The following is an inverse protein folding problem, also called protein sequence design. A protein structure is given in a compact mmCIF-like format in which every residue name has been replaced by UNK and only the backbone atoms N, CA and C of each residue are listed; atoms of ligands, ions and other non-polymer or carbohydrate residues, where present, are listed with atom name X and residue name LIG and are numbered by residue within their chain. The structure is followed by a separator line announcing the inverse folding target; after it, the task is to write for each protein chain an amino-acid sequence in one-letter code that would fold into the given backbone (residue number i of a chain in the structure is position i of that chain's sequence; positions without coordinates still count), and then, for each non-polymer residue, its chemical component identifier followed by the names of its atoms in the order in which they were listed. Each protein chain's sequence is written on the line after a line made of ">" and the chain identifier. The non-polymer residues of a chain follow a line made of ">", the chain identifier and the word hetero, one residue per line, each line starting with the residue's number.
data_IF_269587439154
#
_entry.id   IF_269587439154
#
_cell.length_a   1.000
_cell.length_b   1.000
_cell.length_c   1.000
_cell.angle_alpha   90.00
_cell.angle_beta   90.00
_cell.angle_gamma   90.00
#
_symmetry.space_group_name_H-M   'P 1'
#
loop_
_entity.id
_entity.type
_entity.pdbx_description
1 polymer ?
#
# COMPACT_ATOMS: atom_id res chain seq x y z
N UNK A 1 62.20 -17.36 -7.92
CA UNK A 1 62.21 -18.59 -8.96
C UNK A 1 60.96 -18.57 -9.63
N UNK A 2 60.68 -18.77 -10.57
CA UNK A 2 61.58 -18.95 -11.73
C UNK A 2 60.81 -19.98 -12.78
N UNK A 3 60.80 -19.17 -13.89
CA UNK A 3 60.94 -19.56 -15.46
C UNK A 3 59.28 -20.25 -16.05
N UNK A 4 59.01 -20.50 -16.68
CA UNK A 4 59.53 -20.46 -18.52
C UNK A 4 57.99 -19.58 -19.36
N UNK A 5 59.28 -18.86 -20.21
CA UNK A 5 58.45 -18.98 -21.40
C UNK A 5 58.41 -19.76 -22.38
N UNK A 6 57.96 -19.93 -23.47
CA UNK A 6 57.75 -19.59 -25.39
C UNK A 6 57.46 -20.73 -25.97
N UNK A 7 56.92 -20.93 -26.94
CA UNK A 7 57.37 -20.24 -28.26
C UNK A 7 56.56 -21.09 -29.47
N UNK A 8 55.99 -19.87 -30.61
CA UNK A 8 56.05 -20.55 -32.20
C UNK A 8 55.46 -20.98 -32.68
N UNK A 9 54.87 -21.12 -33.98
CA UNK A 9 55.18 -21.20 -35.28
C UNK A 9 53.95 -21.40 -36.00
N UNK A 10 53.64 -20.52 -36.89
CA UNK A 10 54.19 -20.25 -38.59
C UNK A 10 54.17 -21.38 -39.32
N UNK A 11 53.40 -20.91 -40.56
CA UNK A 11 53.45 -21.14 -42.03
C UNK A 11 52.58 -21.45 -43.22
N UNK A 12 52.18 -20.07 -43.84
CA UNK A 12 52.31 -19.64 -44.89
C UNK A 12 52.12 -21.14 -46.25
N UNK A 13 51.49 -19.95 -47.24
CA UNK A 13 51.70 -20.55 -48.54
C UNK A 13 51.11 -19.45 -49.34
N UNK A 14 51.22 -18.30 -50.45
CA UNK A 14 51.78 -18.66 -51.49
C UNK A 14 50.89 -19.01 -52.37
N UNK A 15 50.77 -18.73 -53.75
CA UNK A 15 51.44 -17.35 -54.67
C UNK A 15 49.62 -17.47 -55.80
N UNK A 16 49.92 -16.06 -56.66
CA UNK A 16 49.20 -15.40 -57.93
C UNK A 16 49.84 -16.67 -58.87
N UNK A 17 48.89 -16.17 -60.44
CA UNK A 17 47.96 -16.26 -61.08
C UNK A 17 47.62 -16.88 -62.58
N UNK A 18 47.46 -16.49 -63.27
CA UNK A 18 47.12 -16.73 -64.93
C UNK A 18 45.63 -16.30 -65.49
N UNK A 19 46.58 -15.46 -66.46
CA UNK A 19 45.98 -14.86 -67.22
C UNK A 19 46.01 -15.80 -68.55
N UNK A 20 45.03 -15.73 -69.20
CA UNK A 20 45.25 -16.23 -70.99
C UNK A 20 44.35 -15.57 -72.04
N UNK A 21 44.43 -14.68 -72.64
CA UNK A 21 43.54 -13.75 -73.72
C UNK A 21 43.13 -14.63 -75.45
N UNK A 22 42.22 -14.43 -75.50
CA UNK A 22 42.04 -14.34 -77.70
C UNK A 22 41.24 -15.60 -77.96
N UNK A 23 41.03 -15.13 -79.08
CA UNK A 23 40.31 -14.52 -80.13
C UNK A 23 39.10 -13.68 -80.46
N UNK A 24 38.98 -12.85 -81.08
CA UNK A 24 37.66 -12.04 -81.61
C UNK A 24 36.75 -12.97 -82.61
N UNK A 25 35.52 -12.46 -82.50
CA UNK A 25 34.62 -11.80 -83.49
C UNK A 25 33.35 -12.09 -83.80
N UNK A 26 31.95 -11.45 -83.46
CA UNK A 26 30.84 -11.56 -84.23
C UNK A 26 30.23 -10.23 -83.95
N UNK A 27 30.25 -9.13 -84.68
CA UNK A 27 29.75 -7.84 -84.68
C UNK A 27 28.02 -7.99 -84.17
N UNK A 28 27.45 -7.64 -83.47
CA UNK A 28 26.27 -7.78 -83.51
C UNK A 28 25.84 -5.91 -83.44
N UNK A 29 24.76 -5.77 -84.35
CA UNK A 29 24.49 -4.95 -84.55
C UNK A 29 23.30 -4.19 -83.18
N UNK A 30 23.76 -2.93 -82.61
CA UNK A 30 22.59 -2.57 -81.57
C UNK A 30 21.26 -2.33 -82.24
N UNK A 31 20.38 -2.79 -81.53
CA UNK A 31 18.98 -2.19 -81.73
C UNK A 31 18.94 -1.50 -81.17
N UNK A 32 18.15 -0.51 -81.98
CA UNK A 32 18.08 1.03 -82.11
C UNK A 32 17.16 1.40 -80.66
N UNK A 33 17.54 2.83 -80.07
CA UNK A 33 18.13 3.30 -78.83
C UNK A 33 16.22 3.97 -78.74
N UNK A 34 15.55 3.81 -79.23
CA UNK A 34 13.81 4.25 -79.42
C UNK A 34 12.96 3.79 -79.07
N UNK A 35 12.79 2.41 -78.64
CA UNK A 35 11.93 1.38 -78.18
C UNK A 35 12.21 1.60 -76.55
N UNK A 36 13.49 1.29 -76.00
CA UNK A 36 13.80 1.31 -74.31
C UNK A 36 13.04 2.45 -73.62
N UNK A 37 12.77 3.33 -73.95
CA UNK A 37 12.12 4.81 -73.34
C UNK A 37 10.84 4.28 -73.12
N UNK A 38 9.83 3.46 -73.60
CA UNK A 38 8.60 3.41 -73.48
C UNK A 38 8.36 2.25 -72.45
N UNK A 39 9.19 1.69 -71.80
CA UNK A 39 8.96 0.11 -71.10
C UNK A 39 9.65 0.49 -69.19
N UNK A 40 10.41 1.70 -69.48
CA UNK A 40 10.69 1.93 -67.97
C UNK A 40 10.32 3.14 -67.71
N UNK A 41 9.30 3.60 -68.20
CA UNK A 41 8.20 4.27 -67.34
C UNK A 41 7.47 3.79 -66.65
N UNK A 42 6.69 2.50 -67.00
CA UNK A 42 5.69 1.80 -65.99
C UNK A 42 5.59 0.79 -64.94
N UNK A 43 7.49 0.59 -64.77
CA UNK A 43 7.95 0.26 -63.68
C UNK A 43 8.10 0.88 -62.22
N UNK A 44 7.79 2.61 -62.57
CA UNK A 44 7.40 3.32 -61.25
C UNK A 44 6.25 3.40 -60.91
N UNK A 45 5.25 3.12 -61.28
CA UNK A 45 4.01 3.13 -60.83
C UNK A 45 3.37 1.89 -60.01
N UNK A 46 4.43 1.39 -59.70
CA UNK A 46 4.30 -0.28 -58.50
C UNK A 46 5.55 0.24 -57.45
N UNK A 47 5.11 1.52 -57.69
CA UNK A 47 5.94 2.33 -55.73
C UNK A 47 4.87 1.23 -54.94
N UNK A 48 5.23 0.33 -54.66
CA UNK A 48 4.35 -0.55 -53.78
C UNK A 48 4.26 0.59 -52.49
N UNK A 49 3.16 0.29 -51.84
CA UNK A 49 2.41 0.92 -50.20
C UNK A 49 3.58 0.12 -49.54
N UNK A 50 4.73 -0.14 -48.95
CA UNK A 50 5.13 -0.44 -48.13
C UNK A 50 4.21 0.62 -46.75
N UNK A 51 3.19 -0.29 -46.15
CA UNK A 51 2.31 -0.41 -45.47
C UNK A 51 3.46 -0.62 -44.20
N UNK A 52 4.03 0.95 -43.93
CA UNK A 52 4.28 0.72 -42.84
C UNK A 52 3.47 -0.21 -41.49
N UNK A 53 3.72 -1.20 -41.60
CA UNK A 53 2.97 -2.43 -40.75
C UNK A 53 4.22 -1.94 -39.62
N UNK A 54 3.92 -0.31 -38.60
CA UNK A 54 3.83 -0.14 -37.07
C UNK A 54 3.94 -2.06 -36.89
N UNK A 55 4.84 -2.43 -36.55
CA UNK A 55 4.63 -3.48 -35.30
C UNK A 55 4.58 -3.28 -34.27
N UNK A 56 3.84 -2.37 -34.33
CA UNK A 56 3.03 -2.09 -32.84
C UNK A 56 3.18 -3.76 -32.59
N UNK A 57 4.22 -4.17 -31.48
CA UNK A 57 4.31 -5.39 -31.00
C UNK A 57 2.72 -5.33 -29.94
N UNK A 58 2.25 -6.71 -30.29
CA UNK A 58 1.05 -6.90 -29.49
C UNK A 58 1.47 -6.92 -28.02
N UNK A 59 2.59 -6.57 -27.32
CA UNK A 59 2.45 -6.06 -26.13
C UNK A 59 3.24 -4.43 -26.30
N UNK A 60 1.89 -3.98 -26.09
CA UNK A 60 2.27 -2.27 -25.66
C UNK A 60 3.21 -2.85 -24.50
N UNK A 61 4.46 -2.36 -24.15
CA UNK A 61 5.06 -2.43 -22.73
C UNK A 61 4.19 -2.00 -21.43
N UNK A 62 3.72 -3.06 -20.49
CA UNK A 62 3.26 -3.20 -19.56
C UNK A 62 3.10 -1.79 -19.10
N UNK A 63 1.63 -1.32 -18.72
CA UNK A 63 1.44 0.06 -18.09
C UNK A 63 2.05 0.08 -16.83
N UNK A 64 2.95 0.81 -16.38
CA UNK A 64 3.79 1.03 -15.18
C UNK A 64 3.09 1.37 -14.31
N UNK A 65 1.88 2.18 -14.45
CA UNK A 65 0.93 2.22 -13.15
C UNK A 65 0.00 0.82 -12.99
N UNK A 66 0.15 0.27 -14.18
CA UNK A 66 -1.06 -1.49 -14.06
C UNK A 66 -0.06 -2.53 -13.16
N UNK A 67 1.46 -2.14 -13.60
CA UNK A 67 2.62 -2.91 -12.68
C UNK A 67 2.89 -2.55 -11.36
N UNK A 68 2.75 -1.43 -11.12
CA UNK A 68 3.03 -0.75 -9.67
C UNK A 68 1.90 -1.66 -8.89
N UNK A 69 0.46 -1.21 -9.44
CA UNK A 69 -0.73 -1.11 -8.85
C UNK A 69 -0.70 -3.39 -8.46
N UNK A 70 0.08 -3.92 -9.73
CA UNK A 70 -0.18 -4.93 -9.25
C UNK A 70 0.64 -5.70 -8.09
N UNK A 71 2.07 -5.31 -8.55
CA UNK A 71 2.93 -5.79 -6.79
C UNK A 71 2.38 -5.14 -5.54
N UNK A 72 2.39 -3.70 -5.69
CA UNK A 72 1.50 -3.30 -4.35
C UNK A 72 0.34 -4.18 -3.86
N UNK A 73 -0.55 -4.35 -4.88
CA UNK A 73 -1.55 -5.28 -4.23
C UNK A 73 -1.06 -6.71 -3.71
N UNK A 74 0.15 -7.57 -4.36
CA UNK A 74 0.34 -8.63 -3.86
C UNK A 74 0.87 -8.33 -2.56
N UNK A 75 1.88 -7.65 -2.42
CA UNK A 75 2.48 -7.22 -1.46
C UNK A 75 1.77 -6.96 -0.13
N UNK A 76 0.38 -6.28 -0.44
CA UNK A 76 -0.43 -6.35 0.79
C UNK A 76 -1.13 -7.35 0.75
N UNK A 77 -1.31 -8.14 0.14
CA UNK A 77 -1.88 -9.93 0.08
C UNK A 77 -0.95 -10.77 0.81
N UNK A 78 0.18 -10.58 0.42
CA UNK A 78 1.03 -11.67 1.45
C UNK A 78 1.12 -10.53 2.94
N UNK A 79 1.51 -9.32 3.52
CA UNK A 79 0.97 -9.07 4.48
C UNK A 79 -0.13 -9.31 5.19
N UNK A 80 -1.54 -9.65 4.67
CA UNK A 80 -2.92 -9.78 5.12
C UNK A 80 -2.16 -11.78 5.79
N UNK A 81 -1.53 -12.14 5.01
CA UNK A 81 -1.19 -13.99 5.49
C UNK A 81 0.21 -14.05 6.20
N UNK A 82 0.66 -12.98 6.72
CA UNK A 82 1.62 -12.35 7.53
C UNK A 82 3.48 -13.54 6.65
N UNK A 83 2.79 -13.16 5.45
CA UNK A 83 4.18 -13.96 4.79
C UNK A 83 5.04 -12.35 4.33
N UNK A 84 5.93 -12.11 5.40
CA UNK A 84 6.78 -11.06 5.32
C UNK A 84 7.23 -11.08 4.39
N UNK A 85 8.80 -12.10 4.20
CA UNK A 85 9.51 -12.15 3.36
C UNK A 85 8.90 -11.87 1.70
N UNK A 86 7.66 -12.56 1.43
CA UNK A 86 7.44 -12.47 -0.06
C UNK A 86 6.49 -10.70 -0.27
N UNK A 87 5.83 -10.70 0.96
CA UNK A 87 5.02 -8.87 0.89
C UNK A 87 6.47 -7.94 0.44
N UNK A 88 7.69 -7.82 1.78
CA UNK A 88 8.60 -7.63 1.26
C UNK A 88 9.24 -7.05 -0.31
N UNK A 89 9.27 -8.72 -1.15
CA UNK A 89 10.13 -7.81 -2.26
C UNK A 89 8.93 -7.55 -3.71
N UNK A 90 7.59 -8.32 -3.13
CA UNK A 90 6.62 -7.37 -3.59
C UNK A 90 6.32 -5.75 -3.99
N UNK A 91 6.54 -5.62 -2.48
CA UNK A 91 6.25 -4.03 -2.05
C UNK A 91 7.84 -2.99 -2.96
N UNK A 92 8.67 -3.84 -2.73
CA UNK A 92 10.07 -3.54 -3.19
C UNK A 92 10.18 -3.15 -4.71
N UNK A 93 9.41 -4.50 -5.52
CA UNK A 93 9.34 -4.28 -6.83
C UNK A 93 8.63 -3.09 -7.33
N UNK A 94 7.06 -2.81 -6.40
CA UNK A 94 6.10 -1.64 -6.96
C UNK A 94 7.07 -0.43 -6.63
N UNK A 95 7.60 -0.32 -5.70
CA UNK A 95 8.87 0.98 -5.53
C UNK A 95 9.93 1.32 -6.25
N UNK A 96 10.54 0.40 -6.85
CA UNK A 96 11.27 0.52 -7.92
C UNK A 96 10.34 0.54 -9.48
N UNK A 97 9.41 0.28 -9.52
CA UNK A 97 9.07 0.86 -10.63
C UNK A 97 8.37 2.38 -10.42
N UNK A 98 7.52 2.50 -9.16
CA UNK A 98 6.56 3.51 -9.01
C UNK A 98 7.30 4.37 -7.33
N UNK A 99 8.48 4.98 -7.26
CA UNK A 99 9.25 5.20 -5.85
C UNK A 99 8.61 6.27 -4.61
N UNK A 100 7.14 6.62 -5.50
CA UNK A 100 6.33 7.65 -4.76
C UNK A 100 4.58 6.61 -4.80
N UNK A 101 4.88 5.67 -4.94
CA UNK A 101 3.34 4.86 -4.80
C UNK A 101 3.13 5.19 -3.79
N UNK A 102 1.97 5.88 -2.92
CA UNK A 102 1.41 5.53 -1.51
C UNK A 102 1.04 4.91 -0.80
N UNK A 103 0.21 3.64 -1.52
CA UNK A 103 0.01 2.25 -1.23
C UNK A 103 0.70 1.65 -1.02
N UNK A 104 2.12 1.50 -2.16
CA UNK A 104 3.18 0.59 -2.13
C UNK A 104 4.36 1.06 -0.38
N UNK A 105 4.31 2.26 -0.46
CA UNK A 105 4.96 2.91 0.97
C UNK A 105 4.27 2.40 2.09
N UNK A 106 2.92 2.77 2.20
CA UNK A 106 2.20 2.39 3.86
C UNK A 106 2.40 0.57 3.76
N UNK A 107 2.31 -0.03 2.35
CA UNK A 107 2.69 -1.50 2.52
C UNK A 107 3.80 -1.93 3.35
N UNK A 108 5.50 -0.48 3.03
CA UNK A 108 6.67 -1.07 3.77
C UNK A 108 5.97 -0.28 5.05
N UNK A 109 5.37 0.66 5.26
CA UNK A 109 5.44 1.05 6.96
C UNK A 109 4.48 -0.15 7.50
N UNK A 110 3.55 -0.89 7.34
CA UNK A 110 2.91 -1.52 7.81
C UNK A 110 3.57 -3.22 7.45
N UNK A 111 4.35 -3.50 7.17
CA UNK A 111 6.04 -4.99 6.95
C UNK A 111 6.65 -4.54 8.23
N UNK A 112 7.52 -3.33 8.00
CA UNK A 112 8.55 -3.05 8.97
C UNK A 112 7.45 -2.68 10.44
N UNK A 113 6.30 -2.42 10.62
CA UNK A 113 5.23 -2.14 11.79
C UNK A 113 4.77 -4.08 12.38
N UNK A 114 5.21 -4.62 11.24
CA UNK A 114 4.62 -5.89 11.82
C UNK A 114 6.43 -7.43 12.35
N UNK A 115 7.20 -6.01 11.45
CA UNK A 115 8.76 -6.81 11.90
C UNK A 115 9.24 -5.77 13.24
N UNK A 116 8.21 -5.18 13.76
CA UNK A 116 8.80 -3.92 15.49
C UNK A 116 9.65 -3.42 15.45
N UNK A 117 10.09 -2.59 13.96
CA UNK A 117 10.68 -1.56 13.14
C UNK A 117 10.13 -0.25 13.30
N UNK A 118 10.02 0.20 14.26
CA UNK A 118 8.87 1.39 14.44
C UNK A 118 9.00 2.63 13.76
N UNK A 119 10.55 2.94 14.28
CA UNK A 119 11.34 3.84 13.36
C UNK A 119 10.92 4.23 11.56
N UNK A 120 11.57 2.45 11.22
CA UNK A 120 11.16 2.27 9.93
C UNK A 120 9.96 2.64 9.06
N UNK A 121 9.03 2.17 9.66
CA UNK A 121 7.72 2.25 9.93
C UNK A 121 7.01 3.79 10.09
N UNK A 122 7.21 4.70 10.49
CA UNK A 122 6.97 6.23 10.75
C UNK A 122 7.84 6.78 9.28
N UNK A 123 8.79 6.41 9.19
CA UNK A 123 9.62 7.04 8.02
C UNK A 123 8.88 7.18 6.38
N UNK A 124 8.46 4.99 6.55
CA UNK A 124 7.42 5.03 5.03
C UNK A 124 6.27 5.46 5.49
N UNK A 125 5.94 5.57 6.61
CA UNK A 125 4.36 6.30 6.98
C UNK A 125 4.13 7.96 6.19
N UNK A 126 5.79 9.10 6.68
CA UNK A 126 6.04 9.94 6.57
C UNK A 126 5.52 9.75 4.93
N UNK A 127 6.67 9.33 4.21
CA UNK A 127 6.54 9.44 2.80
C UNK A 127 5.67 9.08 1.94
N UNK A 128 4.47 8.32 2.51
CA UNK A 128 3.24 7.85 1.92
C UNK A 128 2.18 9.16 1.66
N UNK A 129 2.57 9.74 2.71
CA UNK A 129 1.66 11.28 3.23
C UNK A 129 2.00 12.32 2.63
N UNK A 130 3.39 12.22 2.32
CA UNK A 130 4.09 13.08 1.50
C UNK A 130 3.89 12.66 -0.33
N UNK A 131 3.47 11.60 -0.62
CA UNK A 131 2.91 11.17 -1.78
C UNK A 131 1.33 11.62 -2.01
N UNK A 132 1.05 11.38 -0.93
CA UNK A 132 -0.65 11.84 -1.27
C UNK A 132 -0.69 12.66 0.15
N UNK A 133 -1.35 13.38 0.22
CA UNK A 133 -1.61 14.48 1.38
C UNK A 133 -2.72 13.83 2.02
N UNK A 134 -3.72 13.40 0.94
CA UNK A 134 -5.20 13.24 1.33
C UNK A 134 -5.15 11.40 1.35
N UNK A 135 -4.22 10.55 1.61
CA UNK A 135 -4.44 9.67 1.88
C UNK A 135 -5.00 8.94 3.32
N UNK A 136 -5.97 8.97 3.57
CA UNK A 136 -7.38 8.80 4.89
C UNK A 136 -6.50 7.34 5.52
N UNK A 137 -6.38 6.77 4.76
CA UNK A 137 -5.65 4.82 5.06
C UNK A 137 -4.60 5.18 6.12
N UNK A 138 -3.39 5.58 5.17
CA UNK A 138 -2.01 5.75 5.66
C UNK A 138 -2.59 6.75 6.64
N UNK A 139 -3.27 8.02 7.27
CA UNK A 139 -2.70 8.27 8.22
C UNK A 139 -3.93 7.67 9.42
N UNK A 140 -4.15 6.87 9.01
CA UNK A 140 -5.26 6.06 10.29
C UNK A 140 -4.53 4.84 10.43
N UNK A 141 -3.77 4.57 9.93
CA UNK A 141 -2.12 3.46 10.47
C UNK A 141 -0.93 3.61 10.78
N UNK A 142 -0.61 5.30 10.66
CA UNK A 142 0.15 5.73 10.99
C UNK A 142 -0.25 6.36 12.38
N UNK A 143 -1.30 6.80 12.52
CA UNK A 143 -1.96 7.27 13.80
C UNK A 143 -1.68 6.00 14.74
N UNK A 144 -2.14 4.64 14.61
CA UNK A 144 -2.18 3.58 15.10
C UNK A 144 -0.95 3.60 15.68
N UNK A 145 0.21 3.26 14.64
CA UNK A 145 2.09 3.25 15.18
C UNK A 145 2.02 4.20 16.47
N UNK A 146 1.25 5.89 16.17
CA UNK A 146 1.76 6.31 16.78
C UNK A 146 1.32 6.70 18.34
N UNK A 147 0.32 5.63 18.20
CA UNK A 147 -0.51 5.41 19.27
C UNK A 147 0.23 4.29 20.27
N UNK A 148 0.68 3.18 19.49
CA UNK A 148 1.50 2.42 20.11
C UNK A 148 2.73 3.20 21.02
N UNK A 149 3.41 3.69 20.28
CA UNK A 149 4.51 4.33 20.65
C UNK A 149 4.86 5.26 21.91
N UNK A 150 3.35 5.35 22.28
CA UNK A 150 2.50 6.32 23.44
C UNK A 150 2.66 7.99 22.88
N UNK A 151 2.96 8.13 21.56
CA UNK A 151 2.79 9.48 21.00
C UNK A 151 1.68 10.15 20.68
N UNK A 152 1.17 10.18 21.66
CA UNK A 152 -0.45 10.20 21.70
C UNK A 152 -0.95 11.50 20.76
N UNK A 153 -0.61 12.68 21.43
CA UNK A 153 -0.42 14.15 20.90
C UNK A 153 -0.64 13.74 18.95
N UNK A 154 0.77 13.04 18.65
CA UNK A 154 0.59 12.66 17.34
C UNK A 154 -0.18 11.96 16.39
N UNK A 155 -0.52 10.85 16.98
CA UNK A 155 -1.46 10.19 16.88
C UNK A 155 -2.96 11.06 16.48
N UNK A 156 -3.49 11.77 17.61
CA UNK A 156 -5.01 12.06 17.69
C UNK A 156 -5.31 13.09 16.54
N UNK A 157 -3.47 13.91 16.48
CA UNK A 157 -3.35 14.85 15.11
C UNK A 157 -3.91 14.38 13.51
N UNK A 158 -2.99 13.07 13.53
CA UNK A 158 -3.54 12.39 12.64
C UNK A 158 -4.78 11.66 12.20
N UNK A 159 -5.32 11.16 13.26
CA UNK A 159 -6.52 10.78 13.45
C UNK A 159 -7.82 12.08 12.74
N UNK A 160 -7.37 13.37 13.83
CA UNK A 160 -8.46 14.67 13.69
C UNK A 160 -8.11 14.65 12.24
N UNK A 161 -7.04 14.87 11.56
CA UNK A 161 -7.28 15.06 9.88
C UNK A 161 -7.70 14.13 9.08
N UNK A 162 -7.67 12.66 9.30
CA UNK A 162 -7.95 11.68 8.91
C UNK A 162 -9.87 11.78 9.56
N UNK A 163 -10.18 12.20 10.04
CA UNK A 163 -11.58 12.29 10.19
C UNK A 163 -12.38 13.25 9.60
N UNK A 164 -11.35 13.91 8.72
CA UNK A 164 -12.13 15.19 7.71
C UNK A 164 -12.68 14.57 6.46
N UNK A 165 -12.52 13.26 6.46
CA UNK A 165 -12.69 12.85 4.89
C UNK A 165 -13.51 12.05 5.34
N UNK A 166 -14.97 12.37 5.05
CA UNK A 166 -16.37 11.97 4.91
C UNK A 166 -16.28 10.67 4.42
N UNK A 167 -16.01 10.35 3.40
CA UNK A 167 -15.95 9.21 2.40
C UNK A 167 -15.14 8.19 2.85
N UNK A 168 -14.60 7.81 3.72
CA UNK A 168 -13.62 6.50 4.08
C UNK A 168 -14.67 5.89 4.75
N UNK A 169 -14.64 4.61 3.87
CA UNK A 169 -15.43 3.53 4.69
C UNK A 169 -15.15 3.19 5.77
N UNK A 170 -14.00 3.29 6.49
CA UNK A 170 -13.54 2.84 7.85
C UNK A 170 -14.18 4.03 8.82
N UNK A 171 -15.10 4.58 8.32
CA UNK A 171 -15.22 6.39 9.35
C UNK A 171 -15.58 6.36 10.65
N UNK A 172 -16.43 5.26 10.73
CA UNK A 172 -16.90 4.87 12.06
C UNK A 172 -15.83 4.25 13.02
N UNK A 173 -14.72 3.28 12.44
CA UNK A 173 -13.47 2.81 13.24
C UNK A 173 -12.62 4.02 13.45
N UNK A 174 -12.33 5.04 12.52
CA UNK A 174 -11.51 6.00 12.74
C UNK A 174 -12.10 7.24 13.68
N UNK A 175 -13.12 7.39 13.80
CA UNK A 175 -13.64 8.06 14.77
C UNK A 175 -13.47 7.55 16.20
N UNK A 176 -14.11 6.48 16.36
CA UNK A 176 -13.78 5.95 17.40
C UNK A 176 -12.37 5.62 18.11
N UNK A 177 -11.58 5.24 17.21
CA UNK A 177 -9.64 5.64 17.41
C UNK A 177 -9.70 6.94 17.87
N UNK A 178 -10.10 7.95 17.51
CA UNK A 178 -9.79 9.71 17.86
C UNK A 178 -10.44 9.93 19.10
N UNK A 179 -11.74 9.05 19.58
CA UNK A 179 -12.54 9.33 20.25
C UNK A 179 -11.47 8.87 21.53
N UNK A 180 -11.22 7.92 21.52
CA UNK A 180 -10.04 6.63 22.45
C UNK A 180 -8.57 7.62 22.07
N UNK A 181 -7.87 8.00 21.58
CA UNK A 181 -6.93 8.35 21.97
C UNK A 181 -6.94 10.15 22.56
N UNK A 182 -8.31 10.71 22.39
CA UNK A 182 -8.15 11.69 23.26
C UNK A 182 -8.82 11.56 24.76
N UNK A 183 -9.49 10.36 24.86
CA UNK A 183 -9.71 9.65 26.28
C UNK A 183 -8.54 9.78 26.85
N UNK A 184 -7.36 9.49 26.40
CA UNK A 184 -6.34 8.46 26.69
C UNK A 184 -5.18 9.82 26.99
N UNK A 185 -5.83 11.13 26.09
CA UNK A 185 -4.63 12.43 26.21
C UNK A 185 -5.62 12.72 27.42
N UNK A 186 -6.39 12.55 28.39
CA UNK A 186 -6.90 13.41 29.24
C UNK A 186 -8.30 14.21 28.85
N UNK A 187 -8.16 14.22 27.73
CA UNK A 187 -8.87 15.73 26.71
C UNK A 187 -10.27 14.84 26.77
N UNK A 188 -11.04 14.74 27.82
CA UNK A 188 -12.59 13.81 28.26
C UNK A 188 -13.38 14.56 27.37
N UNK A 189 -13.69 16.03 27.64
CA UNK A 189 -14.42 16.95 26.65
C UNK A 189 -14.38 16.92 25.21
N UNK A 190 -13.25 16.91 24.87
CA UNK A 190 -13.08 16.16 23.33
C UNK A 190 -13.24 15.08 23.13
N UNK A 191 -12.99 13.72 24.19
CA UNK A 191 -13.31 12.64 23.50
C UNK A 191 -15.14 12.10 23.32
N UNK A 192 -15.62 12.59 24.08
CA UNK A 192 -16.86 12.45 23.89
C UNK A 192 -17.51 12.52 22.09
N UNK A 193 -17.27 13.49 21.64
CA UNK A 193 -18.09 13.81 20.38
C UNK A 193 -17.85 12.52 19.24
N UNK A 194 -16.66 12.95 19.19
CA UNK A 194 -16.21 11.54 18.24
C UNK A 194 -16.89 10.35 18.82
N UNK A 195 -16.85 9.45 19.79
CA UNK A 195 -17.23 8.49 19.97
C UNK A 195 -19.09 8.17 19.89
N UNK A 196 -19.26 9.60 20.30
CA UNK A 196 -20.82 9.28 19.89
C UNK A 196 -21.26 9.87 18.38
N UNK A 197 -20.38 9.90 17.65
CA UNK A 197 -20.44 9.64 16.09
C UNK A 197 -19.52 8.28 15.75
N UNK A 198 -19.12 7.80 16.13
CA UNK A 198 -18.48 6.50 16.13
C UNK A 198 -19.85 5.65 16.27
N UNK A 199 -20.44 5.98 17.23
CA UNK A 199 -21.85 5.46 17.51
C UNK A 199 -23.08 5.46 16.56
N UNK A 200 -22.98 6.30 16.10
CA UNK A 200 -24.07 7.08 14.87
C UNK A 200 -23.95 6.22 13.87
N UNK A 201 -22.33 6.21 13.31
CA UNK A 201 -22.57 5.24 12.49
C UNK A 201 -22.46 3.93 12.34
N UNK A 202 -21.97 3.25 13.77
CA UNK A 202 -21.87 2.10 14.04
C UNK A 202 -22.63 1.55 15.20
N UNK A 203 -23.81 1.71 15.53
CA UNK A 203 -24.28 1.84 16.80
C UNK A 203 -23.76 0.54 17.74
N UNK A 204 -23.10 -0.79 17.26
CA UNK A 204 -22.59 -1.80 17.65
C UNK A 204 -20.73 -1.74 18.39
N UNK A 205 -20.73 -0.42 17.92
CA UNK A 205 -19.03 -0.64 18.36
C UNK A 205 -18.70 -0.15 19.76
N UNK A 206 -18.29 -1.68 20.40
CA UNK A 206 -18.26 -1.25 21.91
C UNK A 206 -17.10 -1.11 22.69
N UNK A 207 -15.85 -0.62 21.96
CA UNK A 207 -15.45 0.34 22.14
C UNK A 207 -15.68 1.98 22.63
N UNK A 208 -16.52 2.43 21.59
CA UNK A 208 -17.21 3.32 22.46
C UNK A 208 -18.32 3.37 23.09
N UNK A 209 -18.70 2.49 23.15
CA UNK A 209 -20.28 2.16 24.10
C UNK A 209 -19.29 2.26 25.72
N UNK A 210 -18.20 1.04 25.79
CA UNK A 210 -17.39 1.20 27.16
C UNK A 210 -16.27 2.67 27.50
N UNK A 211 -15.97 3.09 26.33
CA UNK A 211 -15.47 4.75 26.68
C UNK A 211 -16.52 5.62 27.05
N UNK A 212 -17.41 5.50 26.17
CA UNK A 212 -19.04 6.68 26.72
C UNK A 212 -19.19 6.52 27.68
N UNK A 213 -19.74 5.07 28.46
CA UNK A 213 -19.84 4.40 29.55
C UNK A 213 -18.75 5.39 30.80
N UNK A 214 -17.62 4.86 30.49
CA UNK A 214 -16.21 5.34 31.55
C UNK A 214 -16.85 7.38 31.82
N UNK A 215 -16.92 7.97 30.64
CA UNK A 215 -17.04 9.53 30.65
C UNK A 215 -18.43 9.74 31.27
N UNK A 216 -19.53 9.19 30.98
CA UNK A 216 -20.61 9.50 31.70
C UNK A 216 -20.38 8.95 33.55
N UNK A 217 -20.05 7.95 33.98
CA UNK A 217 -19.63 7.87 35.17
C UNK A 217 -18.65 8.64 35.79
N UNK A 218 -17.74 9.43 35.02
CA UNK A 218 -16.74 10.31 35.61
C UNK A 218 -17.32 11.61 35.80
N UNK A 219 -18.32 11.91 34.92
CA UNK A 219 -19.20 12.76 35.13
C UNK A 219 -20.78 12.79 35.90
N UNK A 220 -21.26 11.95 36.64
CA UNK A 220 -21.71 11.58 37.40
C UNK A 220 -22.99 11.21 37.07
N UNK A 221 -23.28 10.80 35.60
CA UNK A 221 -24.41 10.78 34.67
C UNK A 221 -24.36 8.70 34.46
N UNK A 222 -24.74 8.40 35.62
CA UNK A 222 -24.61 7.07 35.96
C UNK A 222 -25.50 5.94 35.70
N UNK A 223 -26.99 6.60 35.40
CA UNK A 223 -28.05 5.97 34.97
C UNK A 223 -27.27 5.49 33.20
N UNK A 224 -26.96 6.69 31.99
CA UNK A 224 -26.60 6.15 31.17
C UNK A 224 -25.38 5.89 31.20
N UNK A 225 -24.28 5.99 32.28
CA UNK A 225 -23.32 4.77 31.94
C UNK A 225 -24.05 3.75 32.16
N UNK A 226 -24.52 2.86 32.81
CA UNK A 226 -25.19 1.97 33.04
C UNK A 226 -25.68 1.05 31.76
N UNK A 227 -26.60 2.41 31.18
CA UNK A 227 -26.89 1.55 30.05
C UNK A 227 -26.14 1.64 28.89
N UNK A 228 -25.22 2.25 28.92
CA UNK A 228 -24.44 1.65 27.51
C UNK A 228 -23.52 0.71 27.85
N UNK A 229 -23.32 -0.01 29.17
CA UNK A 229 -22.84 -0.51 29.62
C UNK A 229 -23.03 -1.93 29.76
N UNK A 230 -24.30 -1.97 29.71
CA UNK A 230 -25.24 -2.97 29.90
C UNK A 230 -25.59 -3.11 28.05
N UNK A 231 -25.76 -2.49 27.16
CA UNK A 231 -25.44 -2.25 25.60
C UNK A 231 -23.87 -3.07 25.43
N UNK A 232 -23.05 -2.60 26.18
CA UNK A 232 -21.44 -3.33 26.17
C UNK A 232 -21.30 -4.83 26.10
N UNK A 233 -22.09 -5.52 27.33
CA UNK A 233 -22.06 -6.83 27.66
C UNK A 233 -22.84 -7.70 26.56
N UNK A 234 -23.96 -6.75 26.10
CA UNK A 234 -24.83 -7.80 25.01
C UNK A 234 -23.91 -7.68 23.96
N UNK A 235 -22.83 -7.06 23.43
CA UNK A 235 -22.48 -7.20 22.25
C UNK A 235 -20.63 -7.39 22.36
N UNK A 236 -20.08 -7.72 23.68
CA UNK A 236 -18.55 -7.81 23.46
C UNK A 236 -18.85 -8.67 24.76
N UNK A 237 -17.93 -9.87 25.12
CA UNK A 237 -17.20 -10.60 26.60
C UNK A 237 -16.26 -9.34 27.58
N UNK A 238 -16.70 -10.10 28.96
CA UNK A 238 -16.40 -8.43 29.94
C UNK A 238 -14.93 -9.29 29.36
N UNK A 239 -14.71 -7.50 30.08
CA UNK A 239 -13.24 -7.46 30.06
C UNK A 239 -12.59 -7.05 32.11
N UNK A 240 -11.91 -7.75 32.14
CA UNK A 240 -11.48 -6.26 33.70
C UNK A 240 -11.39 -5.25 33.73
N UNK A 241 -11.36 -4.37 32.99
CA UNK A 241 -11.77 -2.87 33.10
C UNK A 241 -13.40 -2.86 32.90
N UNK A 242 -14.08 -3.88 32.17
CA UNK A 242 -15.25 -3.43 31.61
C UNK A 242 -16.64 -4.05 33.33
N UNK A 243 -15.82 -5.45 34.13
CA UNK A 243 -16.13 -5.24 35.09
C UNK A 243 -15.97 -4.47 36.60
N UNK A 244 -15.28 -3.95 36.43
CA UNK A 244 -14.44 -2.59 37.24
C UNK A 244 -15.36 -1.74 36.79
N UNK A 245 -15.47 -1.19 35.95
CA UNK A 245 -16.23 -0.30 35.66
C UNK A 245 -17.94 -0.13 36.14
N UNK A 246 -18.06 -1.79 35.52
CA UNK A 246 -19.57 -2.15 35.72
C UNK A 246 -20.03 -2.32 37.69
N UNK A 247 -19.18 -2.93 38.66
CA UNK A 247 -19.25 -2.73 39.73
C UNK A 247 -18.94 -0.97 40.46
N UNK A 248 -18.12 -0.36 40.06
CA UNK A 248 -17.88 1.72 40.27
C UNK A 248 -19.93 1.99 40.12
N UNK A 249 -20.13 1.97 38.69
CA UNK A 249 -21.42 2.25 38.28
C UNK A 249 -22.63 2.17 39.32
N UNK A 250 -22.59 1.07 39.59
CA UNK A 250 -23.30 -0.06 40.58
C UNK A 250 -23.59 0.77 41.71
N UNK A 251 -22.27 0.94 42.67
CA UNK A 251 -21.94 1.63 43.89
C UNK A 251 -22.67 2.75 43.94
N UNK A 252 -22.52 3.77 42.75
CA UNK A 252 -23.06 4.74 42.50
C UNK A 252 -24.30 5.34 42.01
N UNK A 253 -24.97 4.08 41.69
CA UNK A 253 -26.65 4.01 41.45
C UNK A 253 -26.91 3.40 42.95
N UNK A 254 -26.37 3.02 44.15
CA UNK A 254 -26.91 2.75 45.16
C UNK A 254 -27.00 0.84 44.92
N UNK A 255 -27.03 0.18 43.60
CA UNK A 255 -27.18 -1.03 44.08
C UNK A 255 -25.81 -2.00 44.56
N UNK A 256 -25.56 -2.05 45.53
CA UNK A 256 -24.67 -2.94 46.08
C UNK A 256 -24.79 -4.25 45.92
N UNK A 257 -25.90 -5.10 45.57
CA UNK A 257 -25.93 -6.66 45.04
C UNK A 257 -24.98 -6.77 43.69
N UNK A 258 -25.78 -5.52 42.46
CA UNK A 258 -25.03 -5.52 41.54
C UNK A 258 -23.52 -5.43 41.97
N UNK A 259 -22.81 -4.29 41.90
CA UNK A 259 -21.65 -3.99 42.68
C UNK A 259 -21.12 -5.12 42.97
N UNK A 260 -21.45 -5.91 44.02
CA UNK A 260 -20.58 -7.27 44.70
C UNK A 260 -21.02 -8.14 43.81
N UNK A 261 -21.81 -8.37 42.65
CA UNK A 261 -21.97 -9.30 41.24
C UNK A 261 -20.32 -9.52 40.49
N UNK A 262 -20.65 -7.76 40.29
CA UNK A 262 -19.30 -7.62 39.75
C UNK A 262 -17.77 -7.76 39.52
N UNK A 263 -17.92 -7.06 40.99
CA UNK A 263 -16.55 -7.55 42.07
C UNK A 263 -16.40 -8.69 41.99
N UNK A 264 -17.01 -10.11 42.23
CA UNK A 264 -16.54 -11.54 42.32
C UNK A 264 -16.24 -12.06 41.11
N UNK A 265 -16.89 -11.25 39.81
CA UNK A 265 -16.90 -11.94 38.75
C UNK A 265 -14.98 -11.62 38.54
N UNK A 266 -14.75 -10.24 38.59
CA UNK A 266 -13.29 -9.53 38.58
C UNK A 266 -12.29 -10.57 39.64
N UNK A 267 -12.54 -10.79 40.21
CA UNK A 267 -11.56 -11.93 41.16
C UNK A 267 -11.54 -13.01 40.47
N UNK A 268 -12.61 -13.60 39.67
CA UNK A 268 -12.07 -14.80 39.19
C UNK A 268 -11.99 -15.03 37.78
N UNK A 269 -11.57 -13.72 37.48
CA UNK A 269 -11.30 -13.41 35.85
C UNK A 269 -9.46 -13.85 35.42
#
# INVERSE_FOLDING_TARGET
>A
MGHFQTTKSIASHRLTPLFREGPMTRRHRPPSIRSLSAAMSLVWLLGGCAVQVESASPYAPPDTGEAVSAYTDLGLAYLRRDNLSRARRALEHALELGPQDPQALEGMALLHQRQKEPALAEEFFERALEADTDYTRARNNYAALLYDEGKLDAACRQLRIAAQDMTYDNRAQLLANLGRCRFEQGDLEAARRPLEQALAYDSRDTQSLLLLARLDHTQGHDERAWERLQRFFTLADATPDSLELASEIARARGDQEAAAFYHRQLDGS
#
